data_IF_769788866244
#
_entry.id   IF_769788866244
#
_cell.length_a   1.000
_cell.length_b   1.000
_cell.length_c   1.000
_cell.angle_alpha   90.00
_cell.angle_beta   90.00
_cell.angle_gamma   90.00
#
_symmetry.space_group_name_H-M   'P 1'
#
loop_
_entity.id
_entity.type
_entity.pdbx_description
1 polymer ?
#
# COMPACT_ATOMS: atom_id res chain seq x y z
N UNK A 1 32.88 -6.88 -28.84
CA UNK A 1 31.60 -5.44 -28.02
C UNK A 1 32.43 -4.78 -27.17
N UNK A 2 32.59 -3.40 -27.24
CA UNK A 2 33.72 -3.37 -26.17
C UNK A 2 33.14 -2.79 -25.07
N UNK A 3 34.02 -3.13 -23.58
CA UNK A 3 33.96 -3.31 -22.44
C UNK A 3 32.71 -2.17 -21.91
N UNK A 4 33.37 -0.61 -22.37
CA UNK A 4 32.66 0.32 -22.24
C UNK A 4 31.30 0.73 -22.64
N UNK A 5 30.78 -0.16 -23.92
CA UNK A 5 29.80 -0.20 -24.36
C UNK A 5 28.84 -1.19 -23.65
N UNK A 6 29.18 -2.36 -22.74
CA UNK A 6 28.95 -3.29 -22.16
C UNK A 6 28.23 -2.53 -20.25
N UNK A 7 29.33 -1.42 -19.91
CA UNK A 7 29.11 -1.15 -18.68
C UNK A 7 27.95 -0.01 -18.43
N UNK A 8 27.85 0.78 -19.72
CA UNK A 8 27.17 1.88 -20.18
C UNK A 8 25.82 1.15 -20.45
N UNK A 9 25.43 -0.16 -20.72
CA UNK A 9 24.63 -0.32 -20.72
C UNK A 9 24.12 -1.43 -19.79
N UNK A 10 24.56 -1.41 -18.70
CA UNK A 10 24.87 -1.97 -17.51
C UNK A 10 24.02 -1.10 -16.50
N UNK A 11 25.09 0.06 -16.42
CA UNK A 11 24.05 1.52 -15.91
C UNK A 11 23.01 1.83 -16.03
N UNK A 12 22.75 2.19 -17.36
CA UNK A 12 21.43 2.11 -18.36
C UNK A 12 20.26 1.38 -17.67
N UNK A 13 20.17 0.52 -17.27
CA UNK A 13 19.28 -0.71 -17.24
C UNK A 13 19.07 -0.66 -15.95
N UNK A 14 20.23 -0.40 -14.64
CA UNK A 14 20.34 0.07 -13.38
C UNK A 14 19.32 1.25 -12.95
N UNK A 15 19.40 2.38 -13.76
CA UNK A 15 18.85 3.58 -13.74
C UNK A 15 17.20 3.20 -13.90
N UNK A 16 17.32 2.87 -15.25
CA UNK A 16 15.94 2.14 -15.77
C UNK A 16 14.96 1.29 -14.63
N UNK A 17 15.68 -0.04 -13.82
CA UNK A 17 14.82 -0.13 -13.12
C UNK A 17 14.68 0.24 -11.49
N UNK A 18 15.52 1.35 -10.88
CA UNK A 18 15.31 1.80 -10.27
C UNK A 18 14.05 2.93 -10.49
N UNK A 19 14.06 3.59 -11.55
CA UNK A 19 12.74 4.34 -11.38
C UNK A 19 11.65 3.66 -12.24
N UNK A 20 11.58 2.62 -12.65
CA UNK A 20 10.54 1.68 -13.00
C UNK A 20 9.95 1.34 -11.01
N UNK A 21 10.82 0.81 -10.40
CA UNK A 21 10.27 0.83 -9.00
C UNK A 21 9.90 1.77 -8.15
N UNK A 22 10.64 2.70 -8.60
CA UNK A 22 10.44 4.19 -7.89
C UNK A 22 8.67 4.30 -8.17
N UNK A 23 8.52 4.15 -9.38
CA UNK A 23 6.70 4.49 -9.96
C UNK A 23 6.02 3.29 -9.19
N UNK A 24 6.43 2.41 -9.15
CA UNK A 24 5.46 1.10 -8.06
C UNK A 24 5.11 1.83 -7.09
N UNK A 25 6.48 1.99 -6.46
CA UNK A 25 6.23 2.53 -4.89
C UNK A 25 5.41 3.66 -4.69
N UNK A 26 5.87 5.18 -5.56
CA UNK A 26 4.97 5.99 -5.32
C UNK A 26 3.08 5.60 -5.58
N UNK A 27 3.21 5.30 -6.54
CA UNK A 27 2.01 4.31 -6.79
C UNK A 27 1.15 3.63 -6.34
N UNK A 28 2.06 2.91 -5.20
CA UNK A 28 1.60 1.99 -4.13
C UNK A 28 1.21 2.79 -2.98
N UNK A 29 1.99 3.97 -2.94
CA UNK A 29 1.55 4.67 -1.43
C UNK A 29 0.86 5.59 -1.97
N UNK A 30 0.25 6.22 -3.06
CA UNK A 30 -0.73 7.35 -3.34
C UNK A 30 -2.17 6.43 -3.11
N UNK A 31 -2.17 4.92 -3.70
CA UNK A 31 -3.28 4.30 -3.97
C UNK A 31 -3.25 3.73 -1.97
N UNK A 32 -2.25 3.26 -1.72
CA UNK A 32 -2.53 3.13 0.24
C UNK A 32 -3.48 4.48 0.56
N UNK A 33 -2.75 5.62 0.30
CA UNK A 33 -3.47 7.13 1.32
C UNK A 33 -4.04 7.10 0.43
N UNK A 34 -5.08 7.09 -0.90
CA UNK A 34 -6.18 6.98 -0.92
C UNK A 34 -6.86 6.53 -0.28
N UNK A 35 -6.62 5.02 -0.39
CA UNK A 35 -7.51 4.20 0.38
C UNK A 35 -7.82 4.11 1.53
N UNK A 36 -6.74 5.02 2.73
CA UNK A 36 -6.89 4.94 4.08
C UNK A 36 -7.74 6.38 4.02
N UNK A 37 -7.64 7.12 3.31
CA UNK A 37 -8.69 8.43 3.44
C UNK A 37 -9.63 8.27 3.03
N UNK A 38 -10.15 7.05 2.33
CA UNK A 38 -11.22 6.65 1.73
C UNK A 38 -12.06 5.92 2.90
N UNK A 39 -11.60 5.50 4.04
CA UNK A 39 -11.78 4.25 5.02
C UNK A 39 -12.36 5.09 6.27
N UNK A 40 -11.99 6.43 6.43
CA UNK A 40 -12.80 7.39 7.43
C UNK A 40 -13.99 7.52 6.81
N UNK A 41 -14.23 8.24 5.47
CA UNK A 41 -16.04 8.38 4.68
C UNK A 41 -16.46 7.19 5.13
N UNK A 42 -16.20 6.18 5.05
CA UNK A 42 -16.91 4.83 4.66
C UNK A 42 -17.24 4.31 5.84
N UNK A 43 -16.02 4.09 7.14
CA UNK A 43 -16.68 4.26 8.50
C UNK A 43 -18.03 4.63 8.66
N UNK A 44 -18.02 6.41 8.16
CA UNK A 44 -19.57 6.90 8.53
C UNK A 44 -21.24 5.76 8.07
N UNK A 45 -20.58 5.50 6.72
CA UNK A 45 -21.71 4.46 5.50
C UNK A 45 -21.73 3.36 6.30
N UNK A 46 -20.88 2.70 6.92
CA UNK A 46 -21.00 1.38 7.26
C UNK A 46 -21.50 1.22 8.55
N UNK A 47 -21.62 2.02 9.54
CA UNK A 47 -22.60 2.42 10.76
C UNK A 47 -23.81 2.75 10.48
N UNK A 48 -24.28 3.19 9.14
CA UNK A 48 -25.25 3.76 8.74
C UNK A 48 -26.03 2.63 8.38
N UNK A 49 -25.55 1.85 7.25
CA UNK A 49 -25.83 0.96 6.66
C UNK A 49 -26.06 -0.91 7.52
N UNK A 50 -25.03 -0.80 8.72
CA UNK A 50 -25.54 -2.01 9.52
C UNK A 50 -26.66 -1.81 10.78
N UNK A 51 -27.50 -0.71 10.80
CA UNK A 51 -28.42 -0.17 11.71
C UNK A 51 -27.82 -0.96 13.09
N UNK A 52 -26.51 -0.31 13.50
CA UNK A 52 -26.37 -0.98 15.02
C UNK A 52 -25.73 -2.49 15.10
N UNK A 53 -25.65 -3.01 13.90
CA UNK A 53 -24.81 -4.42 14.14
C UNK A 53 -23.44 -3.96 14.17
N UNK A 54 -22.10 -5.00 14.88
CA UNK A 54 -21.26 -5.15 14.92
C UNK A 54 -20.65 -4.83 13.54
N UNK A 55 -19.70 -4.15 13.48
CA UNK A 55 -18.74 -3.97 11.81
C UNK A 55 -18.13 -5.74 12.11
N UNK A 56 -17.64 -6.21 10.78
CA UNK A 56 -17.57 -7.49 10.25
C UNK A 56 -15.20 -7.52 11.26
N UNK A 57 -15.01 -8.51 11.18
CA UNK A 57 -13.84 -8.21 12.03
C UNK A 57 -12.58 -7.61 11.20
N UNK A 58 -12.24 -7.89 10.15
CA UNK A 58 -11.58 -7.01 9.27
C UNK A 58 -11.59 -5.55 8.90
N UNK A 59 -12.79 -5.00 8.44
CA UNK A 59 -13.59 -3.69 9.08
C UNK A 59 -13.28 -3.31 10.03
N UNK A 60 -13.56 -3.63 11.28
CA UNK A 60 -12.89 -2.89 12.66
C UNK A 60 -11.57 -3.07 13.02
N UNK A 61 -10.97 -4.08 12.46
CA UNK A 61 -9.53 -4.20 12.41
C UNK A 61 -8.58 -2.60 11.52
N UNK A 62 -9.40 -2.44 10.20
CA UNK A 62 -8.48 -1.77 9.42
C UNK A 62 -9.11 -0.08 9.97
N UNK A 63 -10.51 0.16 10.48
CA UNK A 63 -10.80 1.04 11.29
C UNK A 63 -9.97 1.58 12.28
N UNK A 64 -10.00 0.52 13.71
CA UNK A 64 -8.89 0.90 14.73
C UNK A 64 -7.30 1.29 14.17
N UNK A 65 -6.88 0.77 13.40
CA UNK A 65 -5.72 0.80 12.70
C UNK A 65 -5.87 2.43 12.15
N UNK A 66 -7.16 2.44 11.18
CA UNK A 66 -7.47 4.04 11.06
C UNK A 66 -7.14 5.18 11.98
N UNK A 67 -7.95 4.57 13.32
CA UNK A 67 -8.24 5.42 14.16
C UNK A 67 -6.56 6.10 14.79
N UNK A 68 -6.41 5.35 15.08
CA UNK A 68 -5.00 5.59 15.22
C UNK A 68 -4.26 6.25 14.68
N UNK A 69 -4.45 7.32 13.44
CA UNK A 69 -3.94 8.77 13.07
C UNK A 69 -2.51 8.52 12.36
N UNK A 70 -1.78 8.80 13.91
CA UNK A 70 -0.22 9.60 13.46
C UNK A 70 0.10 8.31 13.69
N UNK A 71 -0.14 6.49 13.84
CA UNK A 71 0.69 5.57 13.62
C UNK A 71 0.47 4.70 12.09
N UNK A 72 -0.98 4.98 11.96
CA UNK A 72 -1.16 4.46 10.68
C UNK A 72 -0.56 5.09 9.10
N UNK A 73 -0.92 6.22 9.17
CA UNK A 73 -0.38 7.36 8.35
C UNK A 73 1.01 7.85 8.25
N UNK A 74 1.37 7.72 9.68
CA UNK A 74 2.88 7.67 9.61
C UNK A 74 3.74 6.82 9.59
N UNK A 75 3.75 5.00 9.51
CA UNK A 75 4.14 4.32 9.19
C UNK A 75 3.84 3.91 7.63
N UNK A 76 2.92 4.43 6.88
CA UNK A 76 3.07 4.68 5.21
C UNK A 76 4.23 5.48 5.00
N UNK A 77 3.89 6.52 5.61
CA UNK A 77 5.16 7.59 5.08
C UNK A 77 6.37 7.22 5.26
N UNK A 78 6.48 6.88 6.47
CA UNK A 78 7.85 6.52 7.04
C UNK A 78 8.29 4.83 6.03
N UNK A 79 7.44 3.87 5.49
CA UNK A 79 7.92 3.30 4.83
C UNK A 79 8.23 3.61 3.15
N UNK A 80 7.52 4.43 2.70
CA UNK A 80 7.32 4.99 1.37
C UNK A 80 9.04 5.85 1.71
N UNK A 81 9.12 6.89 2.71
CA UNK A 81 10.58 7.91 2.44
C UNK A 81 11.73 6.07 2.59
N UNK A 82 11.51 5.29 4.17
CA UNK A 82 12.61 4.78 3.66
C UNK A 82 12.56 3.86 2.15
N UNK A 83 11.83 3.56 1.62
CA UNK A 83 11.74 2.80 0.42
C UNK A 83 12.63 3.52 -1.10
N UNK A 84 12.15 4.60 -0.88
CA UNK A 84 12.51 5.78 -1.63
C UNK A 84 14.25 6.23 -1.72
N UNK A 85 14.57 6.70 0.21
CA UNK A 85 15.74 6.36 0.34
C UNK A 85 16.75 5.33 0.19
N UNK A 86 16.42 4.14 0.12
CA UNK A 86 17.15 2.90 -0.17
C UNK A 86 17.21 2.97 -1.59
N UNK A 87 16.29 3.25 -2.57
CA UNK A 87 16.30 3.20 -4.05
C UNK A 87 17.42 3.72 -4.58
N UNK A 88 17.64 5.21 -3.82
CA UNK A 88 18.31 6.62 -4.59
C UNK A 88 19.74 6.57 -3.81
N UNK A 89 19.87 6.68 -2.48
CA UNK A 89 20.48 7.11 -1.24
C UNK A 89 21.42 5.83 -1.57
N UNK A 90 21.15 4.35 -1.71
CA UNK A 90 21.91 3.26 -1.63
C UNK A 90 23.03 3.30 -2.95
N UNK A 91 24.41 3.02 -2.49
CA UNK A 91 25.16 2.68 -3.91
C UNK A 91 25.25 1.31 -4.25
N UNK A 92 24.86 0.51 -3.29
CA UNK A 92 24.68 -1.73 -3.79
C UNK A 92 23.93 -1.32 -4.63
N UNK A 93 23.55 -1.75 -5.59
CA UNK A 93 22.47 -1.96 -6.48
C UNK A 93 21.34 -3.23 -5.78
N UNK A 94 21.58 -4.16 -5.55
CA UNK A 94 21.52 -5.51 -5.05
C UNK A 94 20.47 -4.88 -3.92
N UNK A 95 20.64 -4.00 -2.93
CA UNK A 95 20.46 -4.13 -1.55
C UNK A 95 19.16 -2.79 -1.53
N UNK A 96 19.32 -1.49 -2.46
CA UNK A 96 18.44 -0.48 -3.47
C UNK A 96 17.24 -1.36 -3.73
N UNK A 97 16.97 -2.27 -4.89
CA UNK A 97 16.24 -2.79 -5.18
C UNK A 97 15.52 -3.93 -4.20
N UNK A 98 16.54 -4.73 -3.58
CA UNK A 98 15.66 -5.33 -2.87
C UNK A 98 14.40 -4.59 -1.39
N UNK A 99 15.11 -3.50 -1.34
CA UNK A 99 14.74 -2.37 0.09
C UNK A 99 13.29 -2.00 -0.96
N UNK A 100 13.78 -1.40 -2.40
CA UNK A 100 12.95 -0.78 -2.57
C UNK A 100 11.32 -1.53 -3.49
N UNK A 101 11.62 -2.84 -3.57
CA UNK A 101 10.62 -3.60 -3.95
C UNK A 101 9.96 -4.08 -2.28
N UNK A 102 10.45 -4.23 -1.08
CA UNK A 102 10.02 -4.90 -0.25
C UNK A 102 9.03 -3.39 0.38
N UNK A 103 9.19 -2.35 0.36
CA UNK A 103 8.87 -0.87 0.94
C UNK A 103 7.79 -0.86 -0.55
N UNK A 104 7.60 -1.41 -1.53
CA UNK A 104 6.42 -1.44 -2.30
C UNK A 104 5.53 -2.55 -1.96
N UNK A 105 5.99 -3.49 -2.13
CA UNK A 105 5.51 -4.76 -1.35
C UNK A 105 4.31 -4.72 -0.39
N UNK A 106 4.88 -4.16 0.93
CA UNK A 106 4.29 -3.37 1.93
C UNK A 106 3.54 -2.26 1.39
N UNK A 107 3.24 -1.71 1.02
CA UNK A 107 2.37 -0.54 0.54
C UNK A 107 1.42 -1.14 -0.51
N UNK A 108 1.70 -1.83 -1.22
CA UNK A 108 0.50 -2.41 -1.58
C UNK A 108 -0.17 -3.88 -0.77
N UNK A 109 0.20 -4.20 -0.14
CA UNK A 109 -0.36 -5.11 0.95
C UNK A 109 -1.20 -4.61 2.27
N UNK A 110 -0.88 -2.97 2.51
CA UNK A 110 -1.47 -2.31 3.28
C UNK A 110 -3.02 -1.70 2.26
N UNK A 111 -2.50 -1.30 0.65
CA UNK A 111 -3.90 -1.11 0.04
C UNK A 111 -4.43 -2.23 0.12
N UNK A 112 -4.14 -3.29 -0.51
CA UNK A 112 -5.15 -4.67 -0.68
C UNK A 112 -6.21 -4.96 1.10
N UNK A 113 -5.56 -4.80 2.24
CA UNK A 113 -5.77 -5.03 3.08
C UNK A 113 -7.36 -3.84 3.55
N UNK A 114 -6.85 -2.79 3.18
CA UNK A 114 -7.99 -1.70 3.37
C UNK A 114 -8.89 -1.96 2.69
N UNK A 115 -8.54 -2.29 1.07
CA UNK A 115 -9.28 -2.54 0.06
C UNK A 115 -10.64 -3.78 0.62
N UNK A 116 -10.04 -4.72 0.95
CA UNK A 116 -10.71 -5.97 1.29
C UNK A 116 -11.96 -5.79 2.46
N UNK A 117 -11.02 -5.22 3.57
CA UNK A 117 -12.06 -4.51 5.01
C UNK A 117 -13.01 -3.62 4.55
N UNK A 118 -13.09 -2.37 3.14
CA UNK A 118 -14.16 -2.35 2.56
C UNK A 118 -15.30 -2.78 2.13
N UNK A 119 -14.51 -4.19 0.95
CA UNK A 119 -15.98 -5.41 0.35
C UNK A 119 -16.59 -6.21 1.51
N UNK A 120 -15.75 -6.51 2.81
CA UNK A 120 -16.09 -7.36 3.33
C UNK A 120 -17.56 -6.69 4.20
N UNK A 121 -17.80 -5.79 4.45
CA UNK A 121 -19.15 -5.46 5.03
C UNK A 121 -20.27 -5.43 3.86
N UNK A 122 -19.91 -5.29 2.90
CA UNK A 122 -20.62 -5.28 1.62
C UNK A 122 -21.71 -6.82 1.22
N UNK A 123 -20.33 -8.18 1.29
CA UNK A 123 -20.43 -9.15 1.31
C UNK A 123 -21.16 -9.85 2.62
N UNK A 124 -21.05 -9.09 3.43
CA UNK A 124 -21.31 -9.64 4.99
C UNK A 124 -23.28 -9.17 4.82
N UNK A 125 -23.52 -8.14 4.36
CA UNK A 125 -25.28 -7.62 4.22
C UNK A 125 -25.65 -8.50 2.72
N UNK A 126 -25.09 -9.01 1.76
CA UNK A 126 -25.43 -9.47 0.71
C UNK A 126 -25.75 -10.92 1.08
N UNK A 127 -24.45 -11.82 1.63
CA UNK A 127 -24.51 -13.11 2.71
C UNK A 127 -26.00 -12.71 3.30
N UNK A 128 -26.65 -11.80 4.11
CA UNK A 128 -27.63 -12.46 5.03
C UNK A 128 -28.52 -11.43 4.23
N UNK A 129 -28.48 -11.05 2.93
CA UNK A 129 -30.15 -10.79 2.16
C UNK A 129 -29.93 -11.87 1.25
N UNK A 130 -29.35 -12.74 1.56
CA UNK A 130 -29.10 -13.95 -0.12
C UNK A 130 -29.53 -15.49 0.56
N UNK A 131 -29.86 -15.45 1.98
CA UNK A 131 -30.59 -16.92 2.65
C UNK A 131 -30.95 -16.92 3.65
N UNK A 132 -31.38 -15.63 4.34
CA UNK A 132 -32.25 -15.76 4.53
C UNK A 132 -33.11 -15.49 2.92
#
# INVERSE_FOLDING_TARGET
MDDENLRRSIQELQFALRLIVTLVLVGGAWMSATAYISLARYEIVLQDMLGGKPLPFWTQAAIDWGRLGTLGGGLLSLTALMGLGLLWVHTKFRVSMYGGFSAAAMLWAHYFFIAGAMVDPVRSIIMNVSGN
#
